data_IF_396422652244
#
_entry.id   IF_396422652244
#
_cell.length_a   1.000
_cell.length_b   1.000
_cell.length_c   1.000
_cell.angle_alpha   90.00
_cell.angle_beta   90.00
_cell.angle_gamma   90.00
#
_symmetry.space_group_name_H-M   'P 1'
#
loop_
_entity.id
_entity.type
_entity.pdbx_description
1 polymer ?
#
# COMPACT_ATOMS: atom_id res chain seq x y z
N UNK A 1 -22.63 1.23 4.21
CA UNK A 1 -21.40 0.82 3.98
C UNK A 1 -20.46 0.63 4.19
N UNK A 2 -19.65 0.22 4.74
CA UNK A 2 -18.03 0.54 5.30
C UNK A 2 -17.04 0.49 3.97
N UNK A 3 -15.89 0.92 4.44
CA UNK A 3 -14.57 0.57 3.70
C UNK A 3 -13.35 0.78 4.55
N UNK A 4 -12.55 0.37 3.69
CA UNK A 4 -11.47 -0.25 5.05
C UNK A 4 -10.22 0.85 4.93
N UNK A 5 -9.80 1.73 5.50
CA UNK A 5 -8.21 2.54 5.27
C UNK A 5 -7.49 2.51 6.40
N UNK A 6 -6.20 3.29 6.58
CA UNK A 6 -5.54 3.76 7.33
C UNK A 6 -5.48 5.03 7.58
N UNK A 7 -5.79 5.48 8.52
CA UNK A 7 -5.93 6.64 9.53
C UNK A 7 -4.89 7.34 10.09
N UNK A 8 -4.55 8.52 10.54
CA UNK A 8 -3.38 8.88 11.37
C UNK A 8 -4.49 10.14 11.81
N UNK A 9 -4.16 10.71 13.07
CA UNK A 9 -4.14 12.04 13.81
C UNK A 9 -2.88 12.23 14.71
N UNK A 10 -2.51 13.54 14.76
CA UNK A 10 -1.61 14.25 15.86
C UNK A 10 -1.88 15.57 16.18
N UNK A 11 -1.61 15.95 17.47
CA UNK A 11 -1.70 17.29 17.87
C UNK A 11 -0.18 17.58 18.68
N UNK A 12 -0.02 18.90 18.20
CA UNK A 12 1.47 19.62 18.63
C UNK A 12 0.71 21.24 18.94
N UNK A 13 2.01 20.99 19.62
CA UNK A 13 1.97 22.56 20.41
C UNK A 13 2.23 23.53 19.59
N UNK A 14 2.70 23.52 18.49
CA UNK A 14 2.63 24.63 16.83
C UNK A 14 2.42 24.12 15.77
N UNK A 15 2.20 25.65 15.04
CA UNK A 15 1.76 25.09 13.24
C UNK A 15 3.19 24.57 13.04
N UNK A 16 4.28 24.99 13.36
CA UNK A 16 5.12 24.37 12.40
C UNK A 16 5.42 23.08 12.92
N UNK A 17 5.37 22.46 13.75
CA UNK A 17 5.37 21.07 14.20
C UNK A 17 3.94 19.92 13.60
N UNK A 18 3.22 21.15 13.45
CA UNK A 18 1.88 20.36 12.63
C UNK A 18 2.17 20.44 10.92
N UNK A 19 2.99 21.50 10.22
CA UNK A 19 2.91 21.65 9.19
C UNK A 19 4.63 19.94 8.61
N UNK A 20 5.64 20.07 9.35
CA UNK A 20 6.09 19.52 9.17
C UNK A 20 5.36 17.96 9.69
N UNK A 21 5.30 17.62 10.14
CA UNK A 21 4.27 16.41 10.54
C UNK A 21 3.49 15.91 9.51
N UNK A 22 2.58 17.13 8.83
CA UNK A 22 1.60 16.57 7.62
C UNK A 22 2.49 16.17 6.08
N UNK A 23 3.75 17.27 5.92
CA UNK A 23 4.51 16.81 4.78
C UNK A 23 5.32 15.77 5.23
N UNK A 24 6.10 15.66 6.22
CA UNK A 24 6.47 13.99 7.01
C UNK A 24 5.50 12.75 6.50
N UNK A 25 4.02 12.82 6.47
CA UNK A 25 3.21 11.61 6.38
C UNK A 25 3.09 11.76 4.73
N UNK A 26 2.94 13.19 3.87
CA UNK A 26 2.90 12.86 2.46
C UNK A 26 4.37 12.24 2.02
N UNK A 27 5.14 12.66 2.41
CA UNK A 27 7.05 11.61 2.12
C UNK A 27 6.84 10.64 1.73
N UNK A 28 6.10 9.81 3.36
CA UNK A 28 6.26 8.50 3.50
C UNK A 28 5.12 7.63 2.42
N UNK A 29 3.73 8.60 2.19
CA UNK A 29 2.97 7.90 1.03
C UNK A 29 3.51 7.81 -0.48
N UNK A 30 4.28 8.34 -0.60
CA UNK A 30 4.70 9.33 -2.02
C UNK A 30 5.89 7.66 -1.70
N UNK A 31 6.64 7.69 -0.63
CA UNK A 31 7.75 6.42 -0.73
C UNK A 31 7.13 5.16 -0.51
N UNK A 32 5.98 4.50 -0.13
CA UNK A 32 5.41 3.89 -0.27
C UNK A 32 4.86 3.60 -1.70
N UNK A 33 4.12 4.52 -2.57
CA UNK A 33 3.47 4.44 -3.72
C UNK A 33 4.79 4.03 -4.66
N UNK A 34 5.96 4.92 -4.56
CA UNK A 34 7.32 4.77 -5.65
C UNK A 34 8.05 3.57 -5.05
N UNK A 35 7.97 3.27 -4.16
CA UNK A 35 9.07 2.16 -4.00
C UNK A 35 8.38 1.01 -3.61
N UNK A 36 7.71 0.40 -3.15
CA UNK A 36 6.72 -0.31 -2.73
C UNK A 36 5.53 -0.82 -4.09
N UNK A 37 4.89 -0.09 -4.33
CA UNK A 37 4.00 -0.11 -4.82
C UNK A 37 4.19 0.22 -6.33
N UNK A 38 5.18 0.17 -6.59
CA UNK A 38 6.04 0.69 -7.99
C UNK A 38 5.21 1.15 -8.61
N UNK A 39 4.77 2.66 -8.45
CA UNK A 39 3.83 3.81 -8.94
C UNK A 39 4.60 5.39 -8.68
N UNK A 40 4.25 5.61 -10.04
CA UNK A 40 5.12 7.08 -9.85
C UNK A 40 3.93 8.51 -9.50
N UNK A 41 4.47 9.09 -8.22
CA UNK A 41 2.98 9.89 -8.09
C UNK A 41 4.04 11.18 -8.02
N UNK A 42 3.01 12.36 -8.17
CA UNK A 42 2.90 13.61 -7.68
C UNK A 42 2.88 14.12 -6.51
N UNK A 43 3.49 15.50 -5.60
CA UNK A 43 3.06 15.40 -4.76
C UNK A 43 2.55 17.19 -4.93
N UNK A 44 1.55 17.17 -4.27
CA UNK A 44 1.19 18.80 -4.47
C UNK A 44 -0.11 19.02 -3.25
N UNK A 45 -0.56 20.10 -3.05
CA UNK A 45 -1.13 21.02 -2.62
C UNK A 45 -2.59 21.13 -3.17
N UNK A 46 -3.56 20.80 -2.60
CA UNK A 46 -5.37 20.86 -3.10
C UNK A 46 -5.44 22.54 -3.30
N UNK A 47 -6.16 23.22 -4.32
CA UNK A 47 -6.79 24.18 -4.79
C UNK A 47 -7.73 24.44 -2.83
N UNK A 48 -8.13 25.78 -2.93
CA UNK A 48 -9.22 26.05 -1.74
C UNK A 48 -10.70 25.70 -1.61
N UNK A 49 -11.06 24.77 -3.04
CA UNK A 49 -12.56 24.57 -3.08
C UNK A 49 -11.97 22.73 -3.51
N UNK A 50 -11.11 22.46 -3.62
CA UNK A 50 -10.79 20.50 -3.34
C UNK A 50 -10.21 20.10 -1.85
N UNK A 51 -9.83 21.78 -1.04
CA UNK A 51 -9.16 21.18 -0.06
C UNK A 51 -10.33 20.45 1.11
N UNK A 52 -9.75 19.65 1.96
CA UNK A 52 -10.93 19.19 3.11
C UNK A 52 -11.19 19.90 4.00
N UNK A 53 -12.92 20.11 4.15
CA UNK A 53 -13.18 20.78 4.97
C UNK A 53 -12.95 21.09 6.12
N UNK A 54 -12.44 22.17 6.69
CA UNK A 54 -12.15 22.38 8.37
C UNK A 54 -10.22 22.38 8.18
N UNK A 55 -9.86 21.68 6.98
CA UNK A 55 -8.14 21.76 6.71
C UNK A 55 -7.85 22.90 6.49
N UNK A 56 -6.67 23.83 6.88
CA UNK A 56 -5.87 24.70 6.64
C UNK A 56 -5.30 24.58 5.35
N UNK A 57 -4.55 23.43 5.26
CA UNK A 57 -4.25 22.72 3.72
C UNK A 57 -4.33 21.56 3.53
N UNK A 58 -4.16 21.07 2.77
CA UNK A 58 -4.54 19.80 2.12
C UNK A 58 -3.59 19.55 1.45
N UNK A 59 -2.57 18.54 1.19
CA UNK A 59 -1.59 17.81 0.23
C UNK A 59 -2.29 16.38 -0.35
N UNK A 60 -1.55 16.30 -1.05
CA UNK A 60 -1.70 15.09 -1.86
C UNK A 60 -0.90 14.63 -2.56
N UNK A 61 -0.77 12.83 -2.80
CA UNK A 61 -0.33 12.70 -3.87
C UNK A 61 -1.08 11.98 -4.72
N UNK A 62 -0.67 12.19 -6.34
CA UNK A 62 -1.61 11.57 -7.17
C UNK A 62 -0.48 11.16 -8.34
N UNK A 63 -1.11 9.81 -8.56
CA UNK A 63 -0.62 9.25 -9.75
C UNK A 63 -1.67 9.48 -11.28
N UNK A 64 -0.99 9.15 -12.40
CA UNK A 64 -0.93 9.10 -13.42
C UNK A 64 -1.47 7.49 -14.17
N UNK A 65 -2.81 7.72 -14.76
CA UNK A 65 -3.31 6.33 -15.08
C UNK A 65 -3.55 6.10 -16.16
N UNK A 66 -3.65 4.94 -16.74
CA UNK A 66 -3.27 4.82 -18.00
C UNK A 66 -4.23 5.63 -19.68
N UNK A 67 -5.54 5.67 -18.78
CA UNK A 67 -6.47 6.57 -19.13
C UNK A 67 -6.18 8.04 -19.37
N UNK A 68 -4.90 8.42 -18.89
CA UNK A 68 -4.19 9.35 -18.75
C UNK A 68 -5.22 10.84 -18.07
N UNK A 69 -5.80 10.19 -16.66
CA UNK A 69 -6.37 10.76 -15.78
C UNK A 69 -5.33 10.25 -14.23
N UNK A 70 -5.80 11.38 -13.51
CA UNK A 70 -5.11 11.07 -12.01
C UNK A 70 -5.49 11.07 -11.71
N UNK A 71 -5.30 9.96 -10.41
CA UNK A 71 -6.13 9.24 -9.38
C UNK A 71 -5.45 9.90 -7.92
N UNK A 72 -6.22 10.63 -7.22
CA UNK A 72 -5.66 10.66 -5.80
C UNK A 72 -5.35 9.25 -4.84
N UNK A 73 -4.01 9.27 -4.66
CA UNK A 73 -3.53 7.93 -3.87
C UNK A 73 -3.52 8.06 -2.71
N UNK A 74 -3.38 9.06 -1.75
CA UNK A 74 -3.26 9.37 -0.65
C UNK A 74 -3.63 11.52 -0.16
N UNK A 75 -3.62 11.51 1.08
CA UNK A 75 -3.22 13.07 1.26
C UNK A 75 -3.31 13.26 2.35
N UNK A 76 -2.82 14.13 3.43
CA UNK A 76 -2.47 15.07 4.62
C UNK A 76 -2.87 16.28 4.58
N UNK A 77 -3.00 16.46 5.94
CA UNK A 77 -3.53 17.74 6.02
C UNK A 77 -2.93 18.44 7.31
N UNK A 78 -3.30 19.66 7.34
CA UNK A 78 -2.80 21.12 8.41
C UNK A 78 -4.55 20.82 8.56
N UNK A 79 -4.51 20.56 9.75
CA UNK A 79 -6.07 20.98 10.22
C UNK A 79 -6.61 22.93 11.23
N UNK A 80 -5.07 22.88 11.35
CA UNK A 80 -4.84 24.39 12.78
C UNK A 80 -5.35 24.26 13.83
N UNK A 81 -5.84 24.89 14.44
CA UNK A 81 -6.75 24.82 15.71
C UNK A 81 -8.26 24.33 15.35
N UNK A 82 -9.21 24.39 14.24
CA UNK A 82 -10.48 23.93 13.61
C UNK A 82 -10.90 23.42 14.27
N UNK A 83 -10.51 21.92 14.45
CA UNK A 83 -11.18 20.95 15.28
C UNK A 83 -10.89 20.82 16.58
N UNK A 84 -10.03 21.33 16.99
CA UNK A 84 -9.44 21.50 18.21
C UNK A 84 -10.46 22.61 19.17
N UNK A 85 -10.98 23.42 18.71
CA UNK A 85 -11.90 24.41 19.32
C UNK A 85 -13.03 23.91 18.61
N UNK A 86 -13.68 23.63 18.35
CA UNK A 86 -14.63 23.26 17.59
C UNK A 86 -15.38 22.15 18.84
N UNK A 87 -14.54 20.97 19.01
CA UNK A 87 -14.90 19.86 19.88
C UNK A 87 -13.98 20.35 21.65
N UNK A 88 -13.73 21.73 21.70
CA UNK A 88 -12.80 21.72 23.06
C UNK A 88 -12.09 20.97 23.30
N UNK A 89 -10.54 20.28 22.72
CA UNK A 89 -9.93 19.51 22.20
C UNK A 89 -8.83 20.51 23.24
N UNK A 90 -8.58 20.45 24.57
CA UNK A 90 -7.18 21.56 25.34
C UNK A 90 -6.34 20.40 25.70
N UNK A 91 -4.95 21.27 26.04
CA UNK A 91 -3.66 20.91 26.80
C UNK A 91 -3.17 21.97 27.51
N UNK A 92 -2.93 21.50 28.68
CA UNK A 92 -2.09 22.22 29.71
C UNK A 92 -0.50 22.59 29.36
N UNK A 93 -0.30 24.01 28.84
CA UNK A 93 1.39 24.28 28.78
C UNK A 93 2.14 24.51 30.20
N UNK A 94 3.24 24.39 29.08
CA UNK A 94 4.23 24.67 30.63
C UNK A 94 4.31 25.70 31.44
N UNK A 95 3.13 26.73 31.16
CA UNK A 95 2.65 27.65 32.23
C UNK A 95 1.49 27.54 32.94
N UNK A 96 0.83 26.54 32.91
CA UNK A 96 0.02 25.99 33.20
C UNK A 96 -1.40 26.48 32.50
N UNK A 97 -1.57 27.19 31.47
CA UNK A 97 -2.27 27.66 30.83
C UNK A 97 -2.69 26.53 29.69
N UNK A 98 -4.44 26.55 29.48
CA UNK A 98 -5.27 26.30 28.85
C UNK A 98 -4.95 26.61 27.31
N UNK A 99 -4.33 25.43 26.25
CA UNK A 99 -4.42 25.71 25.11
C UNK A 99 -4.99 25.36 24.16
N UNK A 100 -5.12 25.24 23.18
CA UNK A 100 -5.63 24.63 21.96
C UNK A 100 -4.37 23.99 20.88
N UNK A 101 -4.43 22.56 20.45
CA UNK A 101 -3.26 22.36 20.10
C UNK A 101 -3.74 22.69 18.60
N UNK A 102 -2.71 22.47 17.79
CA UNK A 102 -2.74 22.88 16.25
C UNK A 102 -2.47 20.73 15.94
N UNK A 103 -3.59 20.69 14.98
CA UNK A 103 -3.93 18.95 14.51
C UNK A 103 -3.53 18.95 13.20
N UNK A 104 -3.30 17.59 12.61
CA UNK A 104 -2.93 17.21 11.77
C UNK A 104 -4.10 15.74 11.83
N UNK A 105 -4.38 15.36 10.27
CA UNK A 105 -4.46 13.98 9.99
C UNK A 105 -3.77 13.66 8.41
N UNK A 106 -3.82 12.40 8.36
CA UNK A 106 -4.06 11.86 7.22
C UNK A 106 -4.21 10.45 6.95
N UNK A 107 -4.29 9.89 5.52
CA UNK A 107 -5.10 9.18 5.43
C UNK A 107 -5.04 8.41 3.88
N UNK A 108 -4.58 6.94 3.60
CA UNK A 108 -4.91 6.36 2.69
C UNK A 108 -5.97 5.16 2.39
N UNK A 109 -6.89 4.81 1.60
CA UNK A 109 -7.98 3.85 1.49
C UNK A 109 -7.54 3.13 0.64
N UNK A 110 -8.61 1.64 0.55
CA UNK A 110 -8.36 0.34 -0.59
C UNK A 110 -8.59 1.13 -1.57
N UNK A 111 -8.64 2.81 -1.97
CA UNK A 111 -7.97 2.88 -3.34
C UNK A 111 -6.87 2.64 -3.70
N UNK A 112 -5.87 2.59 -2.96
CA UNK A 112 -4.53 2.05 -3.41
C UNK A 112 -4.69 0.72 -3.73
N UNK A 113 -5.82 -0.35 -3.61
CA UNK A 113 -6.00 -1.50 -4.20
C UNK A 113 -6.36 -1.25 -5.46
N UNK A 114 -7.21 -0.48 -6.00
CA UNK A 114 -7.73 -0.11 -7.39
C UNK A 114 -6.67 0.49 -8.23
N UNK A 115 -5.80 1.72 -7.82
CA UNK A 115 -4.54 2.13 -8.30
C UNK A 115 -3.60 1.37 -8.11
N UNK A 116 -3.04 -0.34 -7.60
CA UNK A 116 -2.26 -1.28 -8.13
C UNK A 116 -2.60 -2.15 -9.54
N UNK A 117 -4.15 -2.21 -9.19
CA UNK A 117 -4.68 -2.72 -10.54
C UNK A 117 -4.33 -2.42 -11.72
N UNK A 118 -4.66 -1.26 -11.37
CA UNK A 118 -4.98 -0.15 -12.69
C UNK A 118 -3.31 0.11 -13.35
N UNK A 119 -2.76 0.35 -12.58
CA UNK A 119 -1.61 0.48 -12.78
C UNK A 119 -0.77 -0.66 -13.14
N UNK A 120 -0.86 -1.89 -12.96
CA UNK A 120 0.00 -2.82 -13.04
C UNK A 120 -0.56 -3.86 -13.69
N UNK A 121 -2.20 -3.99 -14.00
CA UNK A 121 -2.91 -5.39 -14.59
C UNK A 121 -3.21 -5.01 -15.79
N UNK A 122 -3.16 -6.20 -16.09
CA UNK A 122 -3.23 -6.63 -17.44
C UNK A 122 -4.28 -7.45 -17.89
N UNK A 123 -4.57 -7.43 -19.41
CA UNK A 123 -5.73 -8.18 -19.89
C UNK A 123 -5.57 -10.23 -18.98
N UNK A 124 -4.75 -10.72 -18.57
CA UNK A 124 -4.47 -12.07 -18.33
C UNK A 124 -4.45 -12.03 -16.66
N UNK A 125 -4.00 -10.73 -16.29
CA UNK A 125 -4.43 -10.60 -14.27
C UNK A 125 -3.41 -9.60 -13.95
N UNK A 126 -3.25 -9.87 -12.66
CA UNK A 126 -2.39 -8.74 -11.39
C UNK A 126 -1.11 -9.01 -11.98
N UNK A 127 -0.27 -7.78 -11.94
CA UNK A 127 1.38 -8.19 -12.37
C UNK A 127 1.96 -6.88 -10.83
N UNK A 128 1.96 -8.20 -10.02
CA UNK A 128 2.49 -7.37 -8.64
C UNK A 128 3.98 -7.06 -8.61
N UNK A 129 4.50 -5.81 -7.83
CA UNK A 129 5.67 -5.42 -7.84
C UNK A 129 6.11 -6.57 -6.39
N UNK A 130 7.13 -6.99 -7.05
CA UNK A 130 7.58 -8.20 -5.92
C UNK A 130 7.97 -7.70 -4.69
N UNK A 131 7.94 -6.21 -4.62
CA UNK A 131 7.80 -5.59 -2.80
C UNK A 131 6.68 -6.19 -1.85
N UNK A 132 5.66 -6.00 -3.09
CA UNK A 132 4.04 -5.80 -2.21
C UNK A 132 3.51 -7.07 -2.44
N UNK A 133 4.07 -8.48 -3.55
CA UNK A 133 3.15 -9.23 -3.63
C UNK A 133 3.42 -10.65 -2.49
N UNK A 134 1.68 -10.75 -2.02
CA UNK A 134 2.27 -12.30 -1.09
C UNK A 134 3.09 -12.97 -1.46
N UNK A 135 3.21 -13.68 -2.43
CA UNK A 135 3.95 -14.54 -2.75
C UNK A 135 4.76 -13.96 -3.87
N UNK A 136 6.19 -13.86 -3.58
CA UNK A 136 6.93 -13.63 -4.65
C UNK A 136 7.33 -14.53 -5.40
N UNK A 137 7.63 -15.60 -4.86
CA UNK A 137 7.69 -17.02 -6.10
C UNK A 137 6.97 -17.98 -5.51
N UNK A 138 6.17 -18.43 -6.55
CA UNK A 138 5.64 -19.87 -6.72
C UNK A 138 6.19 -21.08 -7.09
N UNK A 139 6.36 -22.14 -6.67
CA UNK A 139 7.01 -23.33 -7.08
C UNK A 139 6.14 -24.70 -7.17
N UNK A 140 5.58 -24.50 -8.58
CA UNK A 140 4.98 -25.18 -8.87
C UNK A 140 5.58 -26.85 -9.73
N UNK A 141 5.66 -28.17 -8.67
CA UNK A 141 6.27 -29.51 -9.41
C UNK A 141 4.92 -29.92 -9.85
N UNK A 142 5.55 -30.43 -11.70
CA UNK A 142 5.26 -31.02 -12.54
C UNK A 142 5.53 -33.00 -12.30
N UNK A 143 4.63 -33.27 -11.52
CA UNK A 143 4.73 -35.03 -11.59
C UNK A 143 4.29 -35.75 -12.30
N UNK A 144 4.97 -36.60 -13.20
CA UNK A 144 4.22 -37.35 -14.05
C UNK A 144 3.82 -38.43 -14.10
N UNK A 145 4.45 -39.30 -12.49
CA UNK A 145 4.24 -40.33 -11.91
C UNK A 145 4.29 -40.41 -11.01
N UNK A 146 3.91 -41.08 -9.84
CA UNK A 146 3.99 -41.73 -8.36
C UNK A 146 5.68 -42.27 -8.46
N UNK A 147 5.88 -42.26 -9.38
CA UNK A 147 7.71 -43.14 -9.13
C UNK A 147 8.38 -41.68 -8.93
N UNK A 148 8.04 -40.71 -10.31
CA UNK A 148 9.02 -39.51 -9.92
C UNK A 148 8.64 -38.66 -8.63
N UNK A 149 7.47 -38.36 -8.20
CA UNK A 149 7.03 -37.80 -6.99
C UNK A 149 8.07 -37.48 -5.81
N UNK A 150 8.62 -38.47 -5.35
CA UNK A 150 9.82 -38.39 -4.37
C UNK A 150 10.82 -37.78 -4.56
N UNK A 151 11.25 -38.12 -5.89
CA UNK A 151 12.35 -37.20 -6.69
C UNK A 151 12.16 -35.58 -6.69
N UNK A 152 11.01 -35.24 -7.37
CA UNK A 152 10.68 -34.22 -7.78
C UNK A 152 10.60 -33.16 -6.38
N UNK A 153 10.05 -33.80 -5.18
CA UNK A 153 9.18 -33.42 -4.41
C UNK A 153 11.06 -33.01 -3.12
N UNK A 154 11.60 -33.90 -3.48
CA UNK A 154 13.12 -33.31 -2.84
C UNK A 154 13.72 -31.96 -3.58
N UNK A 155 13.88 -32.15 -4.62
CA UNK A 155 14.37 -30.88 -5.85
C UNK A 155 13.67 -29.76 -5.33
N UNK A 156 11.95 -29.66 -5.33
CA UNK A 156 11.11 -28.56 -4.68
C UNK A 156 11.63 -27.90 -3.54
N UNK A 157 11.65 -28.53 -2.67
CA UNK A 157 12.65 -28.58 -0.93
C UNK A 157 13.62 -28.15 -1.28
N UNK A 158 14.71 -28.46 -1.72
CA UNK A 158 15.94 -28.10 -1.67
C UNK A 158 15.72 -26.45 -2.13
N UNK A 159 15.09 -26.15 -3.86
CA UNK A 159 14.70 -24.62 -4.02
C UNK A 159 14.20 -24.44 -2.99
N UNK A 160 12.94 -24.26 -2.33
CA UNK A 160 12.43 -23.60 -1.21
C UNK A 160 13.06 -23.33 -0.40
N UNK A 161 14.29 -24.13 0.01
CA UNK A 161 15.14 -24.10 1.41
C UNK A 161 16.30 -22.93 1.22
N UNK A 162 16.78 -23.06 -0.22
CA UNK A 162 17.46 -21.78 -0.76
C UNK A 162 16.98 -20.37 -0.93
N UNK A 163 15.91 -19.84 -1.47
CA UNK A 163 15.17 -18.86 -1.50
C UNK A 163 14.23 -18.43 -0.01
N UNK A 164 13.56 -19.49 0.66
CA UNK A 164 12.87 -19.10 1.55
C UNK A 164 13.27 -17.72 2.51
N UNK A 165 14.43 -17.58 2.35
CA UNK A 165 15.08 -16.77 3.92
C UNK A 165 14.49 -15.53 3.75
N UNK A 166 15.16 -15.26 2.04
CA UNK A 166 14.87 -14.12 1.24
C UNK A 166 13.81 -13.84 0.22
N UNK A 167 13.04 -14.30 0.29
CA UNK A 167 11.14 -14.30 -0.56
C UNK A 167 10.08 -14.92 0.56
N UNK A 168 9.49 -14.85 -0.19
CA UNK A 168 8.14 -15.28 0.22
C UNK A 168 7.53 -16.27 -0.30
N UNK A 169 7.87 -17.77 -0.32
CA UNK A 169 7.69 -18.62 -1.52
C UNK A 169 6.46 -19.08 -0.89
N UNK A 170 5.92 -19.64 -2.20
CA UNK A 170 4.82 -20.73 -2.09
C UNK A 170 5.35 -21.75 -2.83
N UNK A 171 4.69 -23.16 -2.29
CA UNK A 171 4.61 -24.13 -3.13
C UNK A 171 3.16 -24.75 -3.24
N UNK A 172 2.94 -24.61 -4.47
CA UNK A 172 1.36 -25.49 -4.71
C UNK A 172 1.68 -26.93 -5.14
N UNK A 173 2.05 -27.65 -4.39
CA UNK A 173 2.01 -29.29 -4.82
C UNK A 173 0.66 -29.78 -4.37
N UNK A 174 -0.70 -28.77 -4.92
CA UNK A 174 -2.18 -29.62 -5.26
C UNK A 174 -2.48 -30.79 -5.79
N UNK A 175 -2.59 -31.97 -5.86
CA UNK A 175 -2.56 -33.11 -6.55
C UNK A 175 -3.85 -33.33 -7.49
N UNK A 176 -4.88 -32.17 -7.20
CA UNK A 176 -6.09 -32.56 -7.55
C UNK A 176 -6.47 -31.29 -8.79
N UNK A 177 -5.40 -30.84 -9.06
CA UNK A 177 -5.05 -29.64 -10.26
C UNK A 177 -4.13 -30.26 -10.96
N UNK A 178 -4.04 -29.74 -12.91
CA UNK A 178 -3.56 -29.76 -13.45
C UNK A 178 -2.00 -28.26 -13.57
N UNK A 179 -1.46 -29.03 -13.92
CA UNK A 179 -0.22 -27.67 -13.72
C UNK A 179 -0.49 -26.46 -14.61
N UNK A 180 -1.16 -26.54 -15.74
CA UNK A 180 -1.54 -25.67 -16.67
C UNK A 180 -3.05 -25.07 -15.43
N UNK A 181 -3.69 -25.32 -14.79
CA UNK A 181 -4.69 -24.60 -14.14
C UNK A 181 -4.00 -24.10 -12.71
N UNK A 182 -2.96 -24.09 -12.71
CA UNK A 182 -2.05 -23.54 -11.42
C UNK A 182 -1.17 -22.54 -11.85
N UNK A 183 -1.09 -22.91 -13.46
CA UNK A 183 -0.31 -21.48 -14.19
C UNK A 183 -1.06 -20.54 -14.24
N UNK A 184 -2.17 -20.45 -14.67
CA UNK A 184 -2.92 -20.00 -15.10
C UNK A 184 -3.76 -18.68 -13.87
N UNK A 185 -4.04 -20.08 -12.90
CA UNK A 185 -4.07 -19.27 -11.21
C UNK A 185 -3.64 -18.34 -10.97
N UNK A 186 -1.81 -18.54 -10.36
CA UNK A 186 -0.72 -17.62 -10.17
C UNK A 186 -0.55 -16.63 -10.93
N UNK A 187 -0.55 -17.13 -12.50
CA UNK A 187 -0.49 -15.44 -13.05
C UNK A 187 -1.95 -14.44 -13.17
N UNK A 188 -3.05 -15.10 -12.62
CA UNK A 188 -4.29 -14.27 -12.60
C UNK A 188 -3.95 -13.73 -10.90
N UNK A 189 -3.06 -14.19 -10.52
CA UNK A 189 -2.57 -13.62 -8.54
C UNK A 189 -1.80 -12.83 -8.90
N UNK A 190 -1.11 -12.58 -9.77
CA UNK A 190 0.11 -11.49 -10.26
C UNK A 190 1.44 -12.01 -9.50
N UNK A 191 1.56 -13.08 -9.28
CA UNK A 191 2.72 -13.46 -8.67
C UNK A 191 4.31 -13.53 -9.88
N UNK A 192 5.71 -12.40 -9.12
CA UNK A 192 6.26 -12.36 -10.19
C UNK A 192 7.21 -13.30 -10.48
N UNK A 193 7.24 -14.54 -10.07
CA UNK A 193 8.34 -15.61 -10.36
C UNK A 193 7.23 -17.04 -10.16
N UNK A 194 7.61 -17.35 -11.28
CA UNK A 194 7.07 -19.01 -11.29
C UNK A 194 7.87 -19.93 -11.41
N UNK A 195 8.25 -20.76 -10.64
CA UNK A 195 9.87 -22.09 -11.10
C UNK A 195 8.83 -23.53 -11.10
N UNK A 196 8.94 -23.89 -12.02
CA UNK A 196 8.57 -24.92 -12.71
C UNK A 196 9.50 -26.62 -12.68
#
# INVERSE_FOLDING_TARGET
SEFLWQEGHTAHKTENEATIEARQMLDIYAEFAENIAGVSVIKGIKSANERFAGAVTTYSIEAMMKDMKALQAGTSHELGQNFSKAFDIQYTDENNELQFPFQTSWGVSTRLIGLIIMAHGDNKGLQLPPKLAPSQVVVIPIIPSDEHKSSIMNSVNEINDSVKSKFRVKIDDRENLSPGFKFNEWELKGVPLRIE
#
